data_IF_248074023758
#
_entry.id   IF_248074023758
#
_cell.length_a   1.000
_cell.length_b   1.000
_cell.length_c   1.000
_cell.angle_alpha   90.00
_cell.angle_beta   90.00
_cell.angle_gamma   90.00
#
_symmetry.space_group_name_H-M   'P 1'
#
loop_
_entity.id
_entity.type
_entity.pdbx_description
1 polymer ?
#
# COMPACT_ATOMS: atom_id res chain seq x y z
N UNK A 1 -7.37 6.80 -0.43
CA UNK A 1 -7.05 6.76 -1.80
C UNK A 1 -6.82 5.42 -2.89
N UNK A 2 -7.62 5.88 -3.85
CA UNK A 2 -7.94 5.07 -4.98
C UNK A 2 -6.60 4.51 -5.91
N UNK A 3 -6.14 3.74 -6.43
CA UNK A 3 -5.19 4.04 -7.04
C UNK A 3 -5.69 3.52 -8.29
N UNK A 4 -5.21 4.52 -9.61
CA UNK A 4 -6.14 4.92 -10.96
C UNK A 4 -6.00 3.34 -11.81
N UNK A 5 -7.30 3.26 -12.24
CA UNK A 5 -7.60 1.94 -13.44
C UNK A 5 -7.22 2.17 -14.19
N UNK A 6 -6.50 3.35 -14.97
CA UNK A 6 -5.82 3.39 -15.96
C UNK A 6 -4.43 2.76 -16.13
N UNK A 7 -3.66 1.80 -17.20
CA UNK A 7 -2.46 1.02 -17.33
C UNK A 7 -1.57 2.14 -16.80
N UNK A 8 -1.50 3.30 -17.41
CA UNK A 8 -0.90 4.41 -17.93
C UNK A 8 -0.32 5.57 -16.62
N UNK A 9 -1.64 5.88 -15.79
CA UNK A 9 -1.65 6.20 -14.51
C UNK A 9 -0.57 5.29 -13.51
N UNK A 10 -0.88 3.49 -13.76
CA UNK A 10 -0.30 2.90 -12.84
C UNK A 10 0.85 2.35 -12.85
N UNK A 11 1.53 2.74 -14.61
CA UNK A 11 3.26 2.61 -14.94
C UNK A 11 3.28 3.69 -13.76
N UNK A 12 2.72 5.29 -14.45
CA UNK A 12 3.54 6.21 -13.72
C UNK A 12 3.63 6.31 -12.17
N UNK A 13 2.31 5.99 -11.52
CA UNK A 13 2.95 5.53 -10.45
C UNK A 13 3.90 4.65 -9.89
N UNK A 14 4.04 3.40 -10.20
CA UNK A 14 4.76 2.92 -9.69
C UNK A 14 6.44 3.51 -9.87
N UNK A 15 6.89 4.07 -11.01
CA UNK A 15 7.78 5.45 -11.70
C UNK A 15 8.08 5.87 -10.16
N UNK A 16 7.15 6.64 -9.93
CA UNK A 16 7.03 8.09 -8.69
C UNK A 16 7.65 6.76 -7.36
N UNK A 17 6.82 6.05 -6.73
CA UNK A 17 7.47 5.46 -5.88
C UNK A 17 8.98 5.33 -5.96
N UNK A 18 9.57 4.15 -7.13
CA UNK A 18 10.71 3.94 -7.48
C UNK A 18 11.85 5.24 -7.15
N UNK A 19 11.42 5.83 -7.59
CA UNK A 19 11.92 8.04 -7.49
C UNK A 19 12.28 8.23 -6.22
N UNK A 20 10.85 7.88 -5.56
CA UNK A 20 11.07 8.54 -4.32
C UNK A 20 11.69 7.36 -2.95
N UNK A 21 12.05 5.98 -3.05
CA UNK A 21 12.63 5.02 -2.15
C UNK A 21 14.38 5.65 -2.29
N UNK A 22 14.59 5.87 -4.08
CA UNK A 22 15.92 5.98 -4.43
C UNK A 22 16.50 7.28 -3.57
N UNK A 23 15.51 8.28 -3.77
CA UNK A 23 15.72 9.76 -2.69
C UNK A 23 16.15 8.74 -1.94
N UNK A 24 15.25 8.90 -0.70
CA UNK A 24 15.66 8.31 0.60
C UNK A 24 16.39 7.29 1.02
N UNK A 25 16.65 6.49 0.07
CA UNK A 25 18.28 5.98 0.23
C UNK A 25 19.59 6.81 -0.48
N UNK A 26 19.63 7.40 -1.05
CA UNK A 26 20.70 8.21 -1.61
C UNK A 26 20.88 9.18 -0.51
N UNK A 27 19.89 9.85 -0.15
CA UNK A 27 20.26 11.05 1.09
C UNK A 27 20.36 11.00 2.28
N UNK A 28 19.46 9.76 2.72
CA UNK A 28 19.43 9.30 4.15
C UNK A 28 19.82 7.76 4.67
N UNK A 29 20.85 7.25 3.74
CA UNK A 29 21.04 6.22 3.65
C UNK A 29 20.38 4.88 4.14
N UNK A 30 20.93 3.51 4.10
CA UNK A 30 20.22 2.75 3.91
C UNK A 30 19.85 1.93 5.74
N UNK A 31 20.38 2.72 6.51
CA UNK A 31 20.02 2.64 7.75
C UNK A 31 18.90 3.42 8.17
N UNK A 32 18.83 4.33 7.67
CA UNK A 32 17.48 4.73 7.83
C UNK A 32 16.00 4.47 6.71
N UNK A 33 16.30 4.12 5.97
CA UNK A 33 15.42 3.05 5.10
C UNK A 33 15.30 1.67 5.88
N UNK A 34 16.08 0.89 6.73
CA UNK A 34 15.80 -0.16 7.40
C UNK A 34 15.10 0.33 8.77
N UNK A 35 15.37 1.65 9.63
CA UNK A 35 14.50 1.94 10.39
C UNK A 35 13.22 2.03 10.35
N UNK A 36 12.55 2.63 8.57
CA UNK A 36 11.52 3.03 7.94
C UNK A 36 10.45 1.79 8.23
N UNK A 37 11.44 0.78 7.41
CA UNK A 37 10.54 -0.83 7.44
C UNK A 37 10.30 -1.37 8.52
N UNK A 38 11.38 -1.33 9.46
CA UNK A 38 11.04 -2.02 10.86
C UNK A 38 9.94 -1.02 11.70
N UNK A 39 9.62 0.36 11.34
CA UNK A 39 8.87 1.16 12.37
C UNK A 39 7.30 0.95 11.65
N UNK A 40 7.14 0.51 10.28
CA UNK A 40 5.72 0.05 9.86
C UNK A 40 5.43 -1.15 9.89
N UNK A 41 6.55 -2.37 9.83
CA UNK A 41 6.61 -3.62 10.45
C UNK A 41 5.83 -3.91 12.00
N UNK A 42 5.91 -3.15 12.85
CA UNK A 42 5.67 -2.67 13.86
C UNK A 42 3.92 -2.43 14.25
N UNK A 43 3.89 -1.72 13.01
CA UNK A 43 2.50 -0.93 12.61
C UNK A 43 1.92 0.37 12.98
N UNK A 44 2.94 1.13 12.81
CA UNK A 44 2.83 2.53 13.25
C UNK A 44 2.76 3.17 11.76
N UNK A 45 2.21 4.37 11.84
CA UNK A 45 1.64 4.43 10.17
C UNK A 45 2.63 5.28 9.70
N UNK A 46 2.80 5.38 8.50
CA UNK A 46 3.26 5.98 7.85
C UNK A 46 3.85 7.61 8.10
N UNK A 47 3.45 8.53 8.48
CA UNK A 47 3.74 9.58 8.94
C UNK A 47 4.58 9.58 10.34
N UNK A 48 3.97 8.72 11.62
CA UNK A 48 4.72 8.20 12.67
C UNK A 48 6.02 7.88 11.86
N UNK A 49 6.15 6.47 11.39
CA UNK A 49 7.10 6.17 10.66
C UNK A 49 8.38 7.03 10.07
N UNK A 50 8.04 7.87 9.23
CA UNK A 50 8.77 8.90 8.23
C UNK A 50 9.32 9.63 9.18
N UNK A 51 8.75 10.05 10.60
CA UNK A 51 8.92 11.26 10.86
C UNK A 51 10.09 10.37 12.17
N UNK A 52 9.93 9.37 12.58
CA UNK A 52 10.68 8.84 13.54
C UNK A 52 12.25 8.06 12.89
N UNK A 53 11.69 7.48 11.51
CA UNK A 53 13.01 7.42 10.46
C UNK A 53 14.36 8.57 9.94
N UNK A 54 13.18 9.70 9.88
CA UNK A 54 14.04 10.79 9.21
C UNK A 54 13.92 12.20 9.84
N UNK A 55 13.26 12.08 10.92
CA UNK A 55 12.75 13.28 11.21
C UNK A 55 12.32 14.70 10.71
N UNK A 56 11.44 13.86 9.83
CA UNK A 56 10.64 15.34 8.79
C UNK A 56 9.33 14.84 8.57
N UNK A 57 8.22 15.71 8.37
CA UNK A 57 7.16 15.10 8.00
C UNK A 57 7.19 15.24 6.71
N UNK A 58 5.70 14.27 6.30
CA UNK A 58 5.48 13.38 4.64
C UNK A 58 5.61 14.67 3.79
N UNK A 59 4.72 15.90 4.31
CA UNK A 59 5.16 16.92 3.15
C UNK A 59 6.23 18.04 3.21
N UNK A 60 7.16 17.59 4.21
CA UNK A 60 8.20 18.24 4.20
C UNK A 60 9.73 17.11 2.90
N UNK A 61 9.31 15.41 3.43
CA UNK A 61 9.93 14.85 2.57
C UNK A 61 9.01 14.76 1.08
N UNK A 62 8.22 14.90 0.83
CA UNK A 62 7.57 14.84 -0.66
C UNK A 62 7.72 16.73 -1.08
N UNK A 63 8.33 17.63 -0.41
CA UNK A 63 8.28 18.97 -0.88
C UNK A 63 10.31 18.84 -1.68
N UNK A 64 10.91 18.23 -0.09
CA UNK A 64 12.97 18.56 -0.95
C UNK A 64 12.46 17.30 -1.76
N UNK A 65 11.72 16.09 -1.60
CA UNK A 65 12.05 14.79 -3.16
C UNK A 65 11.85 15.90 -4.32
N UNK A 66 10.29 16.50 -4.47
CA UNK A 66 10.12 17.27 -5.54
C UNK A 66 11.01 18.56 -6.22
N UNK A 67 11.91 18.71 -5.31
CA UNK A 67 12.73 20.20 -5.36
C UNK A 67 14.49 19.55 -6.10
N UNK A 68 14.63 17.93 -5.85
CA UNK A 68 15.30 17.44 -5.83
C UNK A 68 15.43 16.67 -7.66
N UNK A 69 14.03 16.28 -8.40
CA UNK A 69 14.15 15.75 -9.00
C UNK A 69 13.18 16.96 -10.02
N UNK A 70 13.40 18.35 -9.83
CA UNK A 70 13.43 19.32 -10.75
C UNK A 70 12.06 20.07 -10.82
N UNK A 71 10.87 18.87 -10.36
CA UNK A 71 9.48 18.96 -10.00
C UNK A 71 8.85 20.50 -9.56
N UNK A 72 7.88 20.74 -9.98
CA UNK A 72 7.01 22.05 -9.45
C UNK A 72 6.32 21.11 -8.09
N UNK A 73 6.23 22.44 -7.09
CA UNK A 73 5.56 22.06 -6.16
C UNK A 73 4.21 21.21 -6.03
N UNK A 74 3.46 20.31 -5.22
CA UNK A 74 2.53 19.53 -5.54
C UNK A 74 1.35 20.38 -5.84
N UNK A 75 0.64 20.19 -6.69
CA UNK A 75 -0.80 20.65 -6.82
C UNK A 75 -1.38 19.72 -6.87
N UNK A 76 -2.58 19.36 -5.84
CA UNK A 76 -3.96 18.64 -5.55
C UNK A 76 -4.22 18.61 -6.80
N UNK A 77 -5.13 18.35 -7.67
CA UNK A 77 -5.21 18.38 -8.79
C UNK A 77 -7.18 18.49 -8.03
N UNK A 78 -7.66 19.77 -8.98
CA UNK A 78 -8.48 20.11 -9.18
C UNK A 78 -9.60 19.22 -9.20
N UNK A 79 -10.72 18.54 -8.14
CA UNK A 79 -10.76 16.83 -8.32
C UNK A 79 -12.03 17.81 -8.83
N UNK A 80 -12.45 17.99 -10.33
CA UNK A 80 -13.68 17.86 -11.11
C UNK A 80 -14.29 17.08 -10.26
N UNK A 81 -15.36 17.14 -9.23
CA UNK A 81 -15.93 16.28 -8.68
C UNK A 81 -17.47 15.73 -10.02
N UNK A 82 -16.79 14.86 -10.67
CA UNK A 82 -17.69 14.32 -11.18
C UNK A 82 -19.01 13.89 -10.37
N UNK A 83 -19.66 14.44 -10.45
CA UNK A 83 -20.96 14.08 -9.93
C UNK A 83 -21.87 13.19 -11.15
N UNK A 84 -21.08 12.17 -10.66
CA UNK A 84 -21.94 10.62 -10.86
C UNK A 84 -23.08 10.79 -10.42
N UNK A 85 -24.09 11.19 -10.89
CA UNK A 85 -25.40 11.11 -11.07
C UNK A 85 -25.63 9.19 -10.35
N UNK A 86 -25.11 8.73 -9.72
CA UNK A 86 -25.73 7.20 -9.05
C UNK A 86 -26.82 7.07 -9.27
N UNK A 87 -27.58 6.31 -10.76
CA UNK A 87 -28.14 5.65 -11.03
C UNK A 87 -27.62 4.61 -11.18
N UNK A 88 -27.34 4.01 -10.27
CA UNK A 88 -26.84 2.28 -9.94
C UNK A 88 -27.74 2.09 -9.29
N UNK A 89 -28.62 0.84 -10.36
CA UNK A 89 -29.55 0.01 -9.74
C UNK A 89 -28.73 -0.82 -8.45
N UNK A 90 -29.52 -1.07 -7.46
CA UNK A 90 -28.72 -1.69 -6.48
C UNK A 90 -28.63 -3.15 -6.93
N UNK A 91 -27.47 -3.39 -7.46
CA UNK A 91 -26.78 -4.79 -7.17
C UNK A 91 -26.63 -5.02 -6.37
N UNK A 92 -27.06 -5.35 -5.27
CA UNK A 92 -26.46 -6.33 -3.90
C UNK A 92 -25.80 -7.45 -3.85
N UNK A 93 -24.39 -8.05 -4.92
CA UNK A 93 -23.97 -9.34 -4.58
C UNK A 93 -22.45 -8.59 -4.64
N UNK A 94 -22.57 -9.49 -2.99
CA UNK A 94 -21.24 -9.06 -2.44
C UNK A 94 -19.65 -10.28 -3.14
N UNK A 95 -18.78 -9.29 -3.93
CA UNK A 95 -17.46 -10.46 -4.30
C UNK A 95 -16.77 -10.45 -3.19
N UNK A 96 -17.50 -11.20 -2.01
CA UNK A 96 -17.02 -11.97 -0.93
C UNK A 96 -16.56 -13.71 -1.34
N UNK A 97 -15.05 -13.35 -2.02
CA UNK A 97 -14.19 -14.42 -2.39
C UNK A 97 -13.66 -15.43 -0.59
N UNK A 98 -14.85 -16.38 -0.50
CA UNK A 98 -14.93 -16.80 0.62
C UNK A 98 -14.23 -18.65 0.17
N UNK A 99 -13.53 -18.35 -0.89
CA UNK A 99 -13.22 -19.82 -1.58
C UNK A 99 -12.27 -20.61 -0.69
N UNK A 100 -11.29 -19.72 -0.13
CA UNK A 100 -10.11 -19.71 0.65
C UNK A 100 -10.02 -20.34 2.35
N UNK A 101 -11.03 -19.80 2.84
CA UNK A 101 -11.12 -20.04 3.64
C UNK A 101 -12.14 -21.62 4.33
N UNK A 102 -12.71 -21.79 2.90
CA UNK A 102 -13.43 -23.07 2.97
C UNK A 102 -12.43 -24.21 2.73
N UNK A 103 -11.31 -23.88 1.71
CA UNK A 103 -10.33 -24.86 1.27
C UNK A 103 -9.52 -25.12 2.27
N UNK A 104 -9.08 -23.90 3.72
CA UNK A 104 -8.40 -23.99 4.33
C UNK A 104 -9.02 -25.33 5.79
N UNK A 105 -10.01 -25.18 5.59
CA UNK A 105 -10.88 -25.74 6.89
C UNK A 105 -11.30 -27.76 6.09
N UNK A 106 -11.24 -27.46 5.00
CA UNK A 106 -11.40 -28.85 4.49
C UNK A 106 -10.06 -29.65 4.55
N UNK A 107 -8.73 -28.63 4.48
CA UNK A 107 -7.68 -29.42 4.74
C UNK A 107 -7.50 -29.57 6.10
N UNK A 108 -7.80 -28.89 6.92
CA UNK A 108 -7.64 -28.85 8.28
C UNK A 108 -8.41 -30.49 8.94
N UNK A 109 -9.53 -30.31 8.28
CA UNK A 109 -10.27 -31.70 8.76
C UNK A 109 -9.55 -33.09 8.03
N UNK A 110 -9.21 -32.51 7.09
CA UNK A 110 -8.45 -33.92 6.54
C UNK A 110 -7.42 -34.79 6.86
N UNK A 111 -6.35 -33.54 7.53
CA UNK A 111 -5.24 -33.48 7.89
C UNK A 111 -5.57 -34.31 9.48
N UNK A 112 -6.50 -33.86 10.30
CA UNK A 112 -6.88 -33.92 11.66
C UNK A 112 -7.27 -35.64 11.53
N UNK A 113 -8.21 -35.88 10.06
CA UNK A 113 -8.81 -37.47 9.96
C UNK A 113 -7.86 -38.74 9.50
N UNK A 114 -6.69 -38.04 8.82
CA UNK A 114 -5.66 -39.01 8.39
C UNK A 114 -4.56 -39.28 9.61
N UNK A 115 -4.69 -38.40 10.40
CA UNK A 115 -3.82 -38.35 11.76
C UNK A 115 -4.37 -39.40 12.64
N UNK A 116 -5.90 -39.71 12.58
CA UNK A 116 -6.58 -40.90 13.47
C UNK A 116 -6.21 -42.35 13.05
N UNK A 117 -6.21 -42.49 12.02
CA UNK A 117 -5.48 -43.08 11.23
C UNK A 117 -4.64 -44.05 10.94
N UNK A 118 -3.14 -43.47 11.17
CA UNK A 118 -1.90 -43.78 11.67
C UNK A 118 -1.76 -43.85 13.17
N UNK A 119 -2.66 -44.01 13.73
CA UNK A 119 -2.54 -44.40 15.17
C UNK A 119 -3.18 -45.03 15.93
N UNK A 120 -4.18 -46.15 15.43
CA UNK A 120 -4.54 -47.42 15.63
C UNK A 120 -3.70 -48.32 14.59
#
# INVERSE_FOLDING_TARGET
>A
LTFPGDPKLTLVAYGQSRSVVNYMIDNYGVEAMNSLLTNLSEGMTVNESILDSYGLEIDALDSQWRKSIGAGPYKPRENTTITITKNNPVISDSCRSSSLIILMTIMFFAYKGMSRLYYS
#
